data_IF_321983356414
#
_entry.id   IF_321983356414
#
_cell.length_a   1.000
_cell.length_b   1.000
_cell.length_c   1.000
_cell.angle_alpha   90.00
_cell.angle_beta   90.00
_cell.angle_gamma   90.00
#
_symmetry.space_group_name_H-M   'P 1'
#
loop_
_entity.id
_entity.type
_entity.pdbx_description
1 polymer ?
#
# COMPACT_ATOMS: atom_id res chain seq x y z
N UNK A 1 -42.31 8.81 11.12
CA UNK A 1 -40.79 8.53 10.69
C UNK A 1 -39.72 7.07 10.25
N UNK A 2 -39.60 6.78 9.48
CA UNK A 2 -39.07 5.18 9.45
C UNK A 2 -38.00 4.74 10.21
N UNK A 3 -37.64 3.90 10.87
CA UNK A 3 -36.23 3.38 11.31
C UNK A 3 -34.88 3.68 10.28
N UNK A 4 -33.93 4.34 11.53
CA UNK A 4 -33.08 4.20 10.91
C UNK A 4 -33.02 2.88 10.23
N UNK A 5 -33.23 1.46 10.96
CA UNK A 5 -33.03 0.25 10.52
C UNK A 5 -33.69 -0.40 8.67
N UNK A 6 -35.18 0.39 8.98
CA UNK A 6 -35.76 0.13 7.89
C UNK A 6 -34.92 0.91 6.60
N UNK A 7 -34.14 1.93 7.18
CA UNK A 7 -33.99 2.78 5.88
C UNK A 7 -33.05 1.88 5.09
N UNK A 8 -32.19 1.21 6.22
CA UNK A 8 -31.14 0.34 5.87
C UNK A 8 -31.45 -0.88 5.27
N UNK A 9 -32.24 -1.43 5.24
CA UNK A 9 -32.89 -2.49 5.02
C UNK A 9 -33.29 -2.69 3.81
N UNK A 10 -34.14 -1.29 3.65
CA UNK A 10 -34.84 -0.89 2.04
C UNK A 10 -34.07 -0.44 1.23
N UNK A 11 -32.54 -0.48 1.51
CA UNK A 11 -31.77 0.17 0.37
C UNK A 11 -31.84 -0.62 -0.87
N UNK A 12 -32.01 0.15 -1.97
CA UNK A 12 -31.56 -0.76 -3.64
C UNK A 12 -30.33 -1.09 -4.12
N UNK A 13 -30.09 -2.30 -4.22
CA UNK A 13 -28.81 -2.59 -4.94
C UNK A 13 -28.02 -1.68 -5.58
N UNK A 14 -27.21 -1.49 -5.65
CA UNK A 14 -26.80 0.00 -6.19
C UNK A 14 -26.62 -0.19 -7.83
N UNK A 15 -27.49 0.44 -8.66
CA UNK A 15 -27.19 -0.46 -10.38
C UNK A 15 -25.67 0.22 -10.81
N UNK A 16 -25.10 0.67 -9.87
CA UNK A 16 -23.34 1.55 -10.21
C UNK A 16 -22.46 0.23 -10.23
N UNK A 17 -22.73 -1.22 -10.11
CA UNK A 17 -21.53 -2.05 -10.15
C UNK A 17 -21.69 -2.70 -11.65
N UNK A 18 -20.44 -2.61 -12.47
CA UNK A 18 -20.12 -2.82 -13.59
C UNK A 18 -18.68 -4.05 -13.82
N UNK A 19 -18.22 -4.06 -12.74
CA UNK A 19 -16.85 -4.62 -12.62
C UNK A 19 -17.43 -5.90 -12.14
N UNK A 20 -16.77 -7.13 -13.32
CA UNK A 20 -16.74 -8.51 -12.83
C UNK A 20 -15.76 -8.62 -11.54
N UNK A 21 -16.25 -9.60 -10.34
CA UNK A 21 -15.13 -9.97 -9.44
C UNK A 21 -14.02 -10.63 -9.96
N UNK A 22 -14.30 -10.80 -11.28
CA UNK A 22 -12.85 -11.80 -11.29
C UNK A 22 -11.82 -10.86 -11.45
N UNK A 23 -12.56 -9.65 -12.34
CA UNK A 23 -11.73 -8.85 -12.91
C UNK A 23 -10.75 -8.08 -11.29
N UNK A 24 -11.39 -7.84 -10.46
CA UNK A 24 -11.08 -7.48 -9.17
C UNK A 24 -10.25 -8.45 -8.85
N UNK A 25 -10.77 -9.53 -8.47
CA UNK A 25 -9.56 -10.97 -8.31
C UNK A 25 -7.93 -10.73 -8.71
N UNK A 26 -8.30 -10.43 -10.09
CA UNK A 26 -6.94 -10.04 -11.07
C UNK A 26 -6.00 -9.20 -10.76
N UNK A 27 -6.83 -8.06 -10.04
CA UNK A 27 -5.87 -6.50 -9.73
C UNK A 27 -5.32 -7.33 -8.53
N UNK A 28 -6.10 -7.83 -7.30
CA UNK A 28 -5.56 -8.05 -6.26
C UNK A 28 -4.26 -8.71 -6.51
N UNK A 29 -4.25 -9.58 -7.21
CA UNK A 29 -3.16 -10.60 -7.70
C UNK A 29 -2.26 -10.09 -8.01
N UNK A 30 -2.46 -9.30 -8.75
CA UNK A 30 -1.33 -8.16 -9.92
C UNK A 30 -0.73 -7.58 -9.09
N UNK A 31 -1.21 -6.48 -8.18
CA UNK A 31 -0.92 -6.14 -6.61
C UNK A 31 -0.04 -6.80 -6.36
N UNK A 32 -0.84 -7.68 -5.62
CA UNK A 32 0.62 -8.37 -4.25
C UNK A 32 1.72 -9.07 -4.73
N UNK A 33 1.53 -9.80 -6.36
CA UNK A 33 2.46 -10.40 -6.96
C UNK A 33 3.21 -9.29 -7.64
N UNK A 34 3.28 -7.90 -7.62
CA UNK A 34 4.26 -6.75 -7.63
C UNK A 34 4.72 -6.64 -6.45
N UNK A 35 3.70 -6.67 -5.24
CA UNK A 35 4.34 -5.97 -4.08
C UNK A 35 5.48 -7.16 -3.79
N UNK A 36 5.32 -8.25 -3.67
CA UNK A 36 6.79 -9.40 -3.11
C UNK A 36 7.41 -9.52 -4.33
N UNK A 37 7.63 -8.97 -5.69
CA UNK A 37 8.68 -8.75 -6.22
C UNK A 37 9.60 -7.46 -5.61
N UNK A 38 8.53 -7.13 -5.50
CA UNK A 38 9.82 -5.06 -5.31
C UNK A 38 10.00 -5.65 -3.92
N UNK A 39 9.04 -6.27 -3.11
CA UNK A 39 9.89 -7.05 -1.48
C UNK A 39 11.34 -7.93 -1.48
N UNK A 40 10.82 -8.46 -2.40
CA UNK A 40 11.71 -9.67 -2.84
C UNK A 40 13.46 -8.93 -3.40
N UNK A 41 13.25 -7.78 -4.25
CA UNK A 41 13.95 -7.25 -4.75
C UNK A 41 14.67 -6.08 -4.01
N UNK A 42 14.06 -5.86 -2.82
CA UNK A 42 14.55 -4.96 -2.00
C UNK A 42 15.31 -6.07 -1.27
N UNK A 43 15.31 -6.72 -0.79
CA UNK A 43 15.67 -7.33 0.28
C UNK A 43 16.65 -8.45 -0.54
N UNK A 44 16.88 -8.69 -1.54
CA UNK A 44 17.73 -9.68 -2.37
C UNK A 44 17.60 -10.56 -2.42
N UNK A 45 16.77 -11.39 -3.49
CA UNK A 45 16.01 -12.67 -2.97
C UNK A 45 17.14 -13.83 -2.52
N UNK A 46 18.75 -13.52 -2.83
CA UNK A 46 19.64 -14.47 -1.85
C UNK A 46 20.79 -13.53 -1.26
N UNK A 47 20.43 -13.74 0.12
CA UNK A 47 21.14 -12.66 1.06
C UNK A 47 21.83 -13.90 2.08
N UNK A 48 22.94 -12.67 2.51
CA UNK A 48 24.12 -13.94 3.51
C UNK A 48 23.96 -13.12 4.99
N UNK A 49 23.69 -13.58 5.97
CA UNK A 49 23.74 -13.14 7.07
C UNK A 49 25.08 -12.33 7.30
N UNK A 50 25.22 -10.94 8.65
CA UNK A 50 26.54 -10.38 8.79
C UNK A 50 27.88 -11.64 9.06
N UNK A 51 27.00 -12.51 10.24
CA UNK A 51 27.67 -13.60 10.71
C UNK A 51 28.35 -13.99 9.22
N UNK A 52 27.54 -15.04 8.56
CA UNK A 52 27.48 -15.46 7.85
C UNK A 52 28.84 -14.68 6.53
N UNK A 53 28.87 -13.44 6.40
CA UNK A 53 29.31 -12.76 5.42
C UNK A 53 31.02 -12.82 5.78
N UNK A 54 31.25 -12.61 7.40
CA UNK A 54 31.77 -12.63 8.02
C UNK A 54 33.34 -13.78 7.90
N UNK A 55 32.38 -15.07 8.08
CA UNK A 55 33.29 -15.90 8.42
C UNK A 55 33.49 -16.79 6.86
N UNK A 56 33.15 -16.58 5.58
CA UNK A 56 33.39 -17.48 5.04
C UNK A 56 33.30 -16.48 3.30
N UNK A 57 33.13 -15.84 3.20
CA UNK A 57 33.08 -14.61 2.48
C UNK A 57 34.42 -14.02 1.63
N UNK A 58 35.50 -14.79 3.11
CA UNK A 58 36.70 -14.43 2.53
C UNK A 58 37.48 -15.79 2.00
N UNK A 59 36.88 -16.46 2.52
CA UNK A 59 37.22 -17.23 1.97
C UNK A 59 37.75 -18.26 0.50
N UNK A 60 38.53 -19.03 0.26
CA UNK A 60 39.18 -19.18 -1.37
C UNK A 60 37.64 -20.24 -1.56
N UNK A 61 36.73 -20.52 -1.49
CA UNK A 61 35.92 -21.51 -1.01
C UNK A 61 34.43 -21.55 -2.57
N UNK A 62 34.12 -22.25 -3.42
CA UNK A 62 32.82 -22.27 -4.20
C UNK A 62 31.85 -21.64 -3.78
N UNK A 63 31.25 -20.25 -3.76
CA UNK A 63 29.84 -20.04 -2.87
C UNK A 63 28.73 -20.27 -3.32
N UNK A 64 28.78 -21.44 -4.73
CA UNK A 64 27.76 -22.01 -4.66
C UNK A 64 26.68 -22.78 -3.81
N UNK A 65 27.28 -23.67 -3.72
CA UNK A 65 27.19 -24.60 -2.80
C UNK A 65 26.41 -24.18 -1.83
N UNK A 66 27.30 -22.88 -0.82
CA UNK A 66 26.15 -22.31 -0.06
C UNK A 66 25.35 -21.70 0.36
N UNK A 67 25.39 -20.90 -1.19
CA UNK A 67 23.82 -20.04 -1.56
C UNK A 67 22.53 -20.82 -2.00
N UNK A 68 22.65 -22.54 -2.71
CA UNK A 68 21.67 -23.20 -2.69
C UNK A 68 20.64 -23.12 -1.49
N UNK A 69 20.74 -23.52 -0.36
CA UNK A 69 19.87 -23.38 0.53
C UNK A 69 18.67 -22.12 0.62
N UNK A 70 19.71 -21.33 0.45
CA UNK A 70 19.01 -19.89 0.42
C UNK A 70 18.13 -19.24 -0.91
N UNK A 71 18.46 -20.06 -1.81
CA UNK A 71 17.82 -20.03 -2.94
C UNK A 71 16.38 -20.99 -2.98
N UNK A 72 16.67 -21.99 -2.33
CA UNK A 72 15.27 -23.02 -1.88
C UNK A 72 14.32 -22.52 -1.48
N UNK A 73 14.91 -21.85 0.29
CA UNK A 73 14.37 -21.05 0.99
C UNK A 73 13.44 -19.82 0.38
N UNK A 74 13.91 -19.15 -0.25
CA UNK A 74 13.14 -17.96 -1.38
C UNK A 74 12.24 -18.15 -2.00
N UNK A 75 12.28 -19.54 -3.20
CA UNK A 75 12.06 -20.10 -3.73
C UNK A 75 10.51 -20.59 -2.83
N UNK A 76 10.74 -21.43 -2.10
CA UNK A 76 9.56 -21.92 -1.29
C UNK A 76 8.53 -21.18 -0.54
N UNK A 77 9.57 -19.36 0.07
CA UNK A 77 8.94 -18.27 0.46
C UNK A 77 7.42 -18.04 -0.50
N UNK A 78 8.54 -17.26 -2.04
CA UNK A 78 7.60 -16.99 -2.92
C UNK A 78 6.29 -18.55 -3.51
N UNK A 79 6.47 -19.32 -3.74
CA UNK A 79 5.79 -20.43 -4.02
C UNK A 79 4.78 -20.41 -2.48
N UNK A 80 4.94 -20.81 -1.29
CA UNK A 80 4.19 -20.63 0.05
C UNK A 80 3.15 -19.13 -0.29
N UNK A 81 3.56 -17.96 -0.46
CA UNK A 81 2.87 -16.93 -0.56
C UNK A 81 1.87 -16.60 -1.67
N UNK A 82 2.59 -17.31 -3.58
CA UNK A 82 1.67 -17.50 -4.37
C UNK A 82 0.30 -18.16 -4.47
N UNK A 83 0.63 -19.03 -3.10
CA UNK A 83 -0.69 -20.71 -3.02
C UNK A 83 -1.19 -19.69 -2.03
N UNK A 84 -1.12 -19.36 -0.67
CA UNK A 84 -2.22 -18.37 0.25
C UNK A 84 -2.78 -17.44 -0.82
N UNK A 85 -2.33 -16.36 -2.00
CA UNK A 85 -2.79 -15.18 -2.53
C UNK A 85 -3.65 -16.09 -3.42
N UNK A 86 -3.33 -17.20 -3.99
CA UNK A 86 -3.42 -17.44 -4.85
C UNK A 86 -5.25 -18.37 -5.03
N UNK A 87 -5.46 -18.93 -3.91
CA UNK A 87 -6.45 -19.54 -3.65
C UNK A 87 -7.85 -18.61 -4.09
N UNK A 88 -7.74 -17.22 -3.16
CA UNK A 88 -9.06 -16.60 -3.20
C UNK A 88 -9.16 -16.25 -4.55
N UNK A 89 -7.96 -15.65 -5.10
CA UNK A 89 -8.23 -14.97 -6.70
C UNK A 89 -8.52 -16.18 -7.51
N UNK A 90 -8.10 -17.56 -7.61
CA UNK A 90 -8.42 -18.42 -8.76
C UNK A 90 -9.80 -19.28 -8.16
N UNK A 91 -9.84 -19.38 -6.73
CA UNK A 91 -11.95 -19.29 -6.84
C UNK A 91 -12.98 -18.53 -7.50
N UNK A 92 -12.36 -17.23 -7.21
CA UNK A 92 -13.20 -15.63 -8.09
C UNK A 92 -13.34 -15.94 -9.53
N UNK A 93 -12.11 -17.21 -9.81
CA UNK A 93 -12.12 -17.42 -11.59
C UNK A 93 -12.98 -18.34 -12.05
N UNK A 94 -12.46 -19.61 -11.46
CA UNK A 94 -13.09 -21.06 -11.04
C UNK A 94 -13.33 -21.62 -10.47
N UNK A 95 -15.06 -22.57 -10.41
CA UNK A 95 -15.14 -23.46 -9.28
C UNK A 95 -14.69 -24.93 -9.79
N UNK A 96 -14.33 -25.12 -10.62
CA UNK A 96 -13.89 -26.42 -10.93
C UNK A 96 -12.53 -27.06 -10.32
N UNK A 97 -12.77 -28.06 -9.85
CA UNK A 97 -11.37 -28.06 -9.11
C UNK A 97 -9.86 -28.44 -10.10
N UNK A 98 -10.00 -29.19 -11.23
CA UNK A 98 -9.22 -28.93 -11.80
C UNK A 98 -8.38 -27.38 -12.22
N UNK A 99 -9.79 -26.50 -12.90
CA UNK A 99 -9.49 -25.41 -13.12
C UNK A 99 -8.79 -24.54 -12.06
N UNK A 100 -8.61 -24.91 -10.56
CA UNK A 100 -8.51 -24.33 -9.15
C UNK A 100 -6.90 -24.85 -9.29
N UNK A 101 -6.44 -26.29 -9.41
CA UNK A 101 -5.19 -26.76 -9.49
C UNK A 101 -3.92 -26.16 -10.51
N UNK A 102 -4.99 -25.77 -11.55
CA UNK A 102 -3.99 -25.50 -12.52
C UNK A 102 -3.58 -23.92 -12.20
N UNK A 103 -4.69 -23.38 -12.05
CA UNK A 103 -4.33 -21.76 -11.75
C UNK A 103 -3.50 -21.63 -10.63
N UNK A 104 -3.56 -22.62 -9.48
CA UNK A 104 -2.68 -22.08 -8.06
C UNK A 104 -1.19 -23.15 -8.59
N UNK A 105 -1.17 -23.84 -9.66
CA UNK A 105 0.19 -24.14 -10.23
C UNK A 105 0.71 -22.98 -11.36
N UNK A 106 -0.06 -22.66 -12.13
CA UNK A 106 0.73 -21.66 -12.79
C UNK A 106 1.21 -20.12 -12.27
N UNK A 107 0.20 -20.45 -10.53
CA UNK A 107 0.91 -19.19 -9.91
C UNK A 107 2.32 -19.49 -8.87
N UNK A 108 2.20 -20.53 -8.73
CA UNK A 108 3.37 -20.88 -8.57
C UNK A 108 4.46 -21.09 -9.36
N UNK A 109 4.53 -21.48 -10.41
CA UNK A 109 5.52 -21.43 -11.24
C UNK A 109 6.30 -20.04 -11.75
N UNK A 110 4.84 -18.87 -11.68
CA UNK A 110 5.62 -17.73 -12.18
C UNK A 110 5.90 -17.09 -11.06
N UNK A 111 5.55 -17.34 -9.68
CA UNK A 111 6.24 -16.83 -8.48
C UNK A 111 7.79 -17.60 -8.57
N UNK A 112 8.02 -18.82 -8.69
CA UNK A 112 9.29 -19.71 -9.05
C UNK A 112 10.36 -18.44 -10.30
N UNK A 113 9.73 -18.39 -11.61
CA UNK A 113 10.18 -17.62 -12.45
C UNK A 113 10.89 -15.77 -12.29
N UNK A 114 9.75 -15.62 -11.10
CA UNK A 114 9.96 -13.97 -10.67
C UNK A 114 11.42 -14.62 -9.70
N UNK A 115 11.36 -14.97 -8.91
CA UNK A 115 12.50 -15.27 -7.65
C UNK A 115 13.45 -15.32 -8.88
N UNK A 116 13.79 -16.51 -9.46
CA UNK A 116 14.98 -17.28 -10.54
C UNK A 116 15.57 -16.27 -11.19
N UNK A 117 14.67 -14.85 -11.98
CA UNK A 117 15.09 -14.19 -12.71
C UNK A 117 15.38 -12.87 -12.15
N UNK A 118 14.93 -12.55 -10.61
CA UNK A 118 15.60 -11.66 -9.58
C UNK A 118 16.99 -11.91 -9.22
N UNK A 119 17.04 -13.27 -8.79
CA UNK A 119 18.70 -13.68 -8.53
C UNK A 119 19.48 -13.46 -9.96
N UNK A 120 19.20 -13.74 -11.48
CA UNK A 120 19.94 -13.07 -12.38
C UNK A 120 20.35 -12.21 -12.16
N UNK A 121 19.45 -10.96 -11.73
CA UNK A 121 19.37 -9.09 -11.96
C UNK A 121 20.35 -9.48 -10.61
N UNK A 122 20.14 -9.56 -9.82
CA UNK A 122 20.92 -9.86 -8.64
C UNK A 122 22.49 -9.76 -8.60
N UNK A 123 23.04 -10.70 -9.54
CA UNK A 123 24.05 -11.07 -9.58
C UNK A 123 24.82 -9.96 -11.07
N UNK A 124 24.20 -9.67 -11.86
CA UNK A 124 24.60 -8.63 -13.01
C UNK A 124 24.15 -7.31 -12.40
N UNK A 125 24.24 -7.06 -11.27
CA UNK A 125 23.98 -5.61 -10.47
C UNK A 125 22.04 -4.80 -11.06
N UNK A 126 21.73 -5.21 -11.44
CA UNK A 126 20.47 -4.86 -12.67
C UNK A 126 19.21 -4.48 -12.12
N UNK A 127 19.34 -5.04 -10.36
CA UNK A 127 18.20 -4.65 -10.12
C UNK A 127 16.92 -3.47 -9.79
N UNK A 128 17.84 -2.51 -9.49
CA UNK A 128 17.37 -1.07 -8.91
C UNK A 128 15.88 -0.61 -9.36
N UNK A 129 15.40 -1.12 -10.63
CA UNK A 129 14.39 -0.49 -11.67
C UNK A 129 13.02 -1.58 -11.16
N UNK A 130 13.65 -2.77 -10.18
CA UNK A 130 12.33 -3.39 -10.32
C UNK A 130 11.09 -2.96 -9.37
N UNK A 131 11.44 -2.40 -8.38
CA UNK A 131 10.77 -1.29 -7.12
C UNK A 131 9.77 -0.83 -8.08
N UNK A 132 10.29 0.21 -8.49
CA UNK A 132 9.47 1.26 -9.09
C UNK A 132 8.94 1.11 -10.35
N UNK A 133 9.02 -0.44 -11.28
CA UNK A 133 8.15 -0.86 -11.83
C UNK A 133 6.93 -1.62 -11.45
N UNK A 134 7.33 -2.20 -10.80
CA UNK A 134 6.19 -3.16 -9.38
C UNK A 134 5.63 -2.44 -9.50
N UNK A 135 5.69 -1.16 -8.73
CA UNK A 135 5.03 -0.19 -8.05
C UNK A 135 4.00 0.54 -9.08
N UNK A 136 4.65 1.10 -10.21
CA UNK A 136 3.62 1.31 -10.96
C UNK A 136 2.53 -0.10 -11.68
N UNK A 137 3.00 -1.18 -12.01
CA UNK A 137 2.05 -1.93 -12.58
C UNK A 137 1.37 -1.98 -11.63
N UNK A 138 1.49 -2.34 -9.76
CA UNK A 138 0.27 -2.16 -9.23
C UNK A 138 -0.32 -1.01 -8.82
N UNK A 139 0.13 0.02 -8.81
CA UNK A 139 -1.03 1.42 -9.33
C UNK A 139 -1.83 1.47 -10.39
N UNK A 140 -1.36 0.76 -11.83
CA UNK A 140 -2.03 0.89 -12.81
C UNK A 140 -2.65 0.16 -12.22
N UNK A 141 -2.39 -1.11 -11.74
CA UNK A 141 -3.51 -2.07 -11.84
C UNK A 141 -4.93 -1.63 -10.59
N UNK A 142 -4.50 -0.91 -10.09
CA UNK A 142 -5.97 -0.82 -9.37
C UNK A 142 -6.71 0.80 -9.53
N UNK A 143 -5.90 1.77 -10.54
CA UNK A 143 -6.40 3.13 -10.99
C UNK A 143 -6.74 2.45 -12.49
N UNK A 144 -6.73 1.64 -13.23
CA UNK A 144 -7.12 1.69 -14.14
C UNK A 144 -8.51 0.94 -14.49
N UNK A 145 -8.84 -0.15 -13.73
CA UNK A 145 -10.25 -0.60 -13.87
C UNK A 145 -11.24 0.19 -12.97
N UNK A 146 -10.93 1.02 -11.84
CA UNK A 146 -11.44 1.96 -11.12
C UNK A 146 -11.62 2.88 -12.09
N UNK A 147 -11.05 3.97 -12.58
CA UNK A 147 -11.16 5.03 -14.09
C UNK A 147 -12.12 4.31 -15.09
N UNK A 148 -12.03 3.01 -15.81
CA UNK A 148 -12.43 2.55 -16.58
C UNK A 148 -14.17 1.87 -16.15
N UNK A 149 -14.19 1.59 -14.84
CA UNK A 149 -15.52 1.10 -14.31
C UNK A 149 -16.67 2.39 -14.17
N UNK A 150 -15.86 3.52 -13.59
CA UNK A 150 -15.82 4.84 -13.31
C UNK A 150 -16.79 5.38 -14.87
N UNK A 151 -16.58 5.51 -15.90
CA UNK A 151 -16.25 5.61 -17.28
C UNK A 151 -17.73 5.18 -17.67
N UNK A 152 -17.39 3.66 -18.02
CA UNK A 152 -18.41 2.56 -18.16
C UNK A 152 -19.94 3.17 -17.67
N UNK A 153 -19.96 3.26 -16.44
CA UNK A 153 -21.05 3.40 -15.12
C UNK A 153 -21.69 4.67 -15.48
N UNK A 154 -20.43 5.24 -16.34
CA UNK A 154 -21.45 7.39 -16.75
C UNK A 154 -22.18 7.18 -18.14
N UNK A 155 -21.13 6.10 -18.88
CA UNK A 155 -22.11 5.88 -20.45
C UNK A 155 -22.87 4.89 -20.36
N UNK A 156 -23.49 4.56 -19.44
CA UNK A 156 -24.41 3.26 -19.04
C UNK A 156 -24.23 1.89 -20.50
N UNK A 157 -22.59 1.81 -20.16
CA UNK A 157 -22.37 0.69 -21.38
C UNK A 157 -22.47 -0.81 -20.49
N UNK A 158 -23.34 -1.53 -20.90
CA UNK A 158 -23.10 -2.65 -20.36
C UNK A 158 -21.55 -3.63 -21.03
N UNK A 159 -21.17 -4.26 -20.01
CA UNK A 159 -19.85 -4.71 -20.37
C UNK A 159 -19.99 -6.18 -20.51
N UNK A 160 -19.46 -6.89 -21.91
CA UNK A 160 -19.92 -8.46 -21.74
C UNK A 160 -19.03 -8.69 -20.44
N UNK A 161 -20.15 -10.02 -19.92
CA UNK A 161 -19.82 -10.70 -18.84
C UNK A 161 -18.13 -11.79 -19.39
N UNK A 162 -17.81 -11.19 -19.11
CA UNK A 162 -16.02 -11.72 -19.41
C UNK A 162 -15.92 -12.79 -18.16
N UNK A 163 -16.52 -12.92 -17.18
CA UNK A 163 -16.83 -14.03 -16.23
C UNK A 163 -17.63 -15.49 -16.76
N UNK A 164 -18.39 -14.97 -17.59
CA UNK A 164 -19.42 -15.91 -17.82
C UNK A 164 -18.69 -16.83 -19.56
N UNK A 165 -17.88 -15.87 -20.06
CA UNK A 165 -17.18 -16.39 -21.22
C UNK A 165 -15.99 -16.57 -20.46
N UNK A 166 -15.81 -17.30 -19.62
CA UNK A 166 -14.72 -18.02 -18.89
C UNK A 166 -13.77 -18.51 -20.68
N UNK A 167 -12.44 -17.63 -20.50
CA UNK A 167 -11.30 -18.22 -21.56
C UNK A 167 -10.96 -19.63 -20.43
N UNK A 168 -11.49 -20.67 -20.66
CA UNK A 168 -11.49 -21.99 -20.46
C UNK A 168 -10.32 -22.70 -21.92
N UNK A 169 -9.54 -22.28 -21.40
CA UNK A 169 -8.02 -22.81 -22.63
C UNK A 169 -8.58 -24.15 -22.54
N UNK A 170 -9.27 -24.72 -23.88
CA UNK A 170 -9.33 -26.40 -23.87
C UNK A 170 -7.80 -26.80 -23.48
N UNK A 171 -8.58 -28.25 -22.41
CA UNK A 171 -7.54 -28.85 -21.51
C UNK A 171 -6.20 -29.52 -22.14
N UNK A 172 -5.66 -29.49 -23.75
CA UNK A 172 -4.90 -29.36 -24.49
C UNK A 172 -3.64 -28.12 -23.84
N UNK A 173 -4.72 -27.06 -24.10
CA UNK A 173 -3.43 -26.05 -24.59
C UNK A 173 -3.70 -25.32 -22.81
N UNK A 174 -4.85 -25.85 -21.69
CA UNK A 174 -3.81 -25.57 -20.53
C UNK A 174 -2.75 -26.27 -20.04
N UNK A 175 -2.65 -27.19 -20.17
CA UNK A 175 -1.44 -28.64 -20.20
C UNK A 175 -0.22 -28.01 -21.00
N UNK A 176 -0.09 -27.76 -22.03
CA UNK A 176 0.87 -26.92 -22.94
C UNK A 176 1.58 -25.63 -22.05
N UNK A 177 0.58 -24.64 -22.14
CA UNK A 177 0.93 -23.75 -21.04
C UNK A 177 1.84 -23.76 -19.87
N UNK A 178 1.15 -24.66 -19.02
CA UNK A 178 1.57 -25.27 -17.82
C UNK A 178 3.13 -26.21 -17.85
N UNK A 179 3.21 -26.70 -19.07
CA UNK A 179 4.18 -27.50 -19.50
C UNK A 179 5.37 -26.67 -19.79
N UNK A 180 4.87 -25.31 -20.52
CA UNK A 180 5.93 -24.04 -21.01
C UNK A 180 6.48 -23.44 -19.77
N UNK A 181 5.47 -22.81 -19.06
CA UNK A 181 5.59 -22.43 -17.41
C UNK A 181 6.57 -23.29 -16.71
N UNK A 182 6.47 -24.12 -16.70
CA UNK A 182 7.37 -25.58 -15.97
C UNK A 182 8.81 -25.20 -16.48
N UNK A 183 8.89 -25.57 -17.70
CA UNK A 183 10.30 -25.57 -18.51
C UNK A 183 10.89 -24.27 -18.39
N UNK A 184 10.19 -23.33 -18.40
CA UNK A 184 10.60 -21.87 -18.52
C UNK A 184 11.18 -21.53 -16.75
N UNK A 185 10.57 -21.87 -15.87
CA UNK A 185 10.57 -22.07 -14.09
C UNK A 185 12.24 -23.18 -14.08
N UNK A 186 12.43 -24.10 -14.83
CA UNK A 186 13.45 -25.30 -14.70
C UNK A 186 14.42 -24.20 -15.29
N UNK A 187 14.46 -23.90 -16.77
CA UNK A 187 15.32 -22.99 -17.07
C UNK A 187 15.65 -22.01 -16.26
N UNK A 188 15.01 -21.11 -15.59
CA UNK A 188 15.37 -19.63 -14.65
C UNK A 188 15.86 -20.19 -13.70
N UNK A 189 15.42 -21.22 -13.10
CA UNK A 189 16.38 -21.73 -11.96
C UNK A 189 17.41 -22.22 -11.99
N UNK A 190 18.04 -23.27 -13.32
CA UNK A 190 19.15 -23.59 -13.81
C UNK A 190 20.57 -22.19 -13.51
N UNK A 191 19.63 -21.61 -14.80
CA UNK A 191 20.66 -19.86 -14.89
C UNK A 191 20.71 -19.39 -12.75
N UNK A 192 19.69 -19.27 -12.53
CA UNK A 192 19.70 -18.83 -10.97
C UNK A 192 21.07 -19.23 -9.97
N UNK A 193 20.52 -20.81 -10.42
CA UNK A 193 22.03 -21.72 -10.10
C UNK A 193 23.47 -21.58 -10.45
N UNK A 194 23.51 -21.37 -11.61
CA UNK A 194 24.89 -21.26 -12.38
C UNK A 194 25.18 -19.59 -11.95
N UNK A 195 24.57 -18.73 -11.75
CA UNK A 195 25.00 -17.19 -11.68
C UNK A 195 25.07 -16.91 -9.99
N UNK A 196 24.89 -18.04 -8.95
CA UNK A 196 24.63 -17.54 -7.41
C UNK A 196 26.65 -17.36 -7.56
N UNK A 197 27.30 -18.35 -8.15
CA UNK A 197 28.98 -18.18 -7.84
C UNK A 197 29.79 -16.11 -8.30
N UNK A 198 28.58 -15.83 -9.28
CA UNK A 198 28.67 -14.48 -9.78
C UNK A 198 28.40 -13.08 -8.76
N UNK A 199 28.04 -13.90 -7.78
CA UNK A 199 26.83 -12.63 -7.01
C UNK A 199 28.18 -12.07 -5.55
N UNK A 200 28.19 -10.29 -6.40
CA UNK A 200 29.27 -9.87 -5.63
C UNK A 200 28.96 -9.89 -3.97
N UNK A 201 30.16 -9.93 -3.33
CA UNK A 201 29.97 -10.30 -1.78
C UNK A 201 29.69 -8.67 -0.97
N UNK A 202 29.70 -7.41 -1.76
CA UNK A 202 29.08 -6.45 -1.33
C UNK A 202 27.32 -6.60 -1.36
N UNK A 203 26.74 -7.07 -2.79
CA UNK A 203 25.58 -6.92 -2.69
C UNK A 203 24.98 -8.34 -1.42
N UNK A 204 25.55 -9.11 -1.40
CA UNK A 204 25.06 -10.42 -0.72
C UNK A 204 25.15 -10.04 1.07
N UNK A 205 26.24 -8.77 1.04
CA UNK A 205 26.72 -7.69 2.48
C UNK A 205 25.35 -7.08 2.54
N UNK A 206 25.27 -6.41 1.52
CA UNK A 206 23.67 -5.43 1.55
C UNK A 206 22.89 -5.62 1.82
N UNK A 207 22.39 -6.90 1.16
CA UNK A 207 20.43 -7.74 1.10
C UNK A 207 20.95 -7.92 2.28
N UNK A 208 22.03 -9.08 3.26
CA UNK A 208 21.98 -9.35 4.39
C UNK A 208 21.53 -8.44 5.47
N UNK A 209 22.23 -7.33 5.08
CA UNK A 209 21.66 -6.26 6.50
C UNK A 209 20.57 -5.67 6.00
N UNK A 210 20.29 -5.54 5.02
CA UNK A 210 18.78 -4.68 5.16
C UNK A 210 17.50 -6.15 5.61
N UNK A 211 17.75 -6.93 5.57
CA UNK A 211 16.73 -8.44 5.38
C UNK A 211 17.15 -8.70 6.87
N UNK A 212 18.26 -8.34 7.59
CA UNK A 212 18.24 -8.22 9.08
C UNK A 212 17.48 -7.35 9.98
N UNK A 213 17.77 -6.28 9.39
CA UNK A 213 17.28 -4.80 10.00
C UNK A 213 15.48 -4.89 9.60
N UNK A 214 15.13 -5.24 8.55
CA UNK A 214 13.50 -5.58 8.17
C UNK A 214 12.98 -6.71 9.07
N UNK A 215 13.92 -7.54 9.14
CA UNK A 215 13.34 -8.67 10.10
C UNK A 215 13.15 -8.36 11.39
N UNK A 216 14.41 -7.62 11.79
CA UNK A 216 14.43 -7.00 13.49
C UNK A 216 13.58 -5.70 13.77
N UNK A 217 13.03 -4.93 12.64
CA UNK A 217 12.20 -4.23 12.46
C UNK A 217 10.28 -4.94 12.86
N UNK A 218 10.42 -5.99 11.78
CA UNK A 218 8.76 -6.75 11.93
C UNK A 218 8.99 -7.48 13.16
N UNK A 219 9.92 -7.62 14.44
CA UNK A 219 9.52 -8.46 14.91
C UNK A 219 9.19 -7.21 16.62
N UNK A 220 10.15 -5.72 15.77
CA UNK A 220 10.13 -5.05 17.23
C UNK A 220 8.94 -4.19 16.82
N UNK A 221 7.83 -4.88 15.92
CA UNK A 221 6.95 -3.63 15.27
C UNK A 221 7.35 -2.75 15.12
N UNK A 222 7.86 -2.27 14.53
CA UNK A 222 8.28 -0.78 14.27
C UNK A 222 8.24 -0.62 13.02
N UNK A 223 7.11 -0.37 12.21
CA UNK A 223 6.49 -0.08 10.95
C UNK A 223 7.84 1.37 10.09
N UNK A 224 7.70 1.81 11.30
CA UNK A 224 8.86 3.18 10.53
C UNK A 224 10.19 2.74 10.37
N UNK A 225 10.91 2.10 10.90
CA UNK A 225 12.28 1.26 10.65
C UNK A 225 12.33 0.48 9.37
N UNK A 226 10.86 -0.48 9.33
CA UNK A 226 10.69 -1.26 8.49
C UNK A 226 10.65 -0.56 7.03
N UNK A 227 9.78 0.26 7.18
CA UNK A 227 9.47 1.30 5.53
C UNK A 227 10.81 1.96 5.27
N UNK A 228 12.36 2.39 6.27
CA UNK A 228 13.55 2.74 6.06
C UNK A 228 14.09 1.72 5.42
N UNK A 229 14.70 0.94 6.39
CA UNK A 229 14.78 -0.60 5.37
C UNK A 229 14.86 -0.97 4.50
N UNK A 230 13.23 -0.66 3.99
CA UNK A 230 12.65 -1.08 2.23
C UNK A 230 12.96 0.16 1.87
N UNK A 231 13.27 1.08 1.86
CA UNK A 231 12.89 2.54 1.66
C UNK A 231 14.38 2.44 0.32
N UNK A 232 13.72 3.84 -0.62
CA UNK A 232 14.60 3.58 -1.40
C UNK A 232 16.10 5.02 -1.15
N UNK A 233 17.53 4.63 -1.26
CA UNK A 233 17.90 5.70 -1.38
C UNK A 233 17.72 6.74 -1.47
N UNK A 234 17.89 7.74 -0.54
CA UNK A 234 17.49 9.28 -0.79
C UNK A 234 18.48 10.18 -1.98
N UNK A 235 18.31 10.17 -2.71
CA UNK A 235 19.24 10.88 -4.26
C UNK A 235 18.71 12.42 -3.74
N UNK A 236 19.80 13.08 -3.53
CA UNK A 236 20.45 14.91 -3.62
C UNK A 236 19.21 15.22 -5.20
N UNK A 237 18.53 16.49 -5.33
CA UNK A 237 17.71 16.70 -6.48
C UNK A 237 18.82 17.33 -7.14
N UNK A 238 18.76 16.92 -8.36
CA UNK A 238 19.40 17.75 -9.65
C UNK A 238 18.88 18.88 -9.90
N UNK A 239 17.81 19.47 -9.48
CA UNK A 239 16.97 20.65 -10.16
C UNK A 239 16.81 21.53 -8.42
N UNK A 240 16.80 22.46 -8.38
CA UNK A 240 16.45 23.60 -7.02
C UNK A 240 14.50 23.73 -7.75
N UNK A 241 13.07 23.32 -6.82
CA UNK A 241 12.02 24.12 -7.01
C UNK A 241 12.42 25.46 -6.57
N UNK A 242 11.99 26.23 -7.10
CA UNK A 242 11.96 27.80 -6.62
C UNK A 242 10.47 28.25 -6.50
N UNK A 243 10.06 28.80 -5.04
CA UNK A 243 8.53 29.38 -5.15
C UNK A 243 8.63 30.55 -4.44
N UNK A 244 7.83 31.42 -5.77
CA UNK A 244 7.88 32.94 -5.69
C UNK A 244 7.02 33.10 -4.64
N UNK A 245 6.32 32.19 -3.91
CA UNK A 245 5.04 32.75 -2.98
C UNK A 245 5.53 32.60 -1.53
N UNK A 246 6.46 31.87 -1.57
CA UNK A 246 7.40 31.96 0.27
C UNK A 246 7.76 33.40 0.60
N UNK A 247 6.59 33.74 1.31
CA UNK A 247 7.69 35.11 1.94
C UNK A 247 7.06 35.29 3.46
N UNK A 248 6.77 34.01 4.17
CA UNK A 248 6.41 34.12 5.59
C UNK A 248 7.20 32.40 6.22
N UNK A 249 7.45 32.51 7.51
CA UNK A 249 8.23 30.76 7.20
C UNK A 249 7.18 30.03 7.61
N UNK A 250 6.21 29.99 7.90
CA UNK A 250 5.32 28.30 7.60
C UNK A 250 4.82 28.07 6.35
N UNK A 251 5.02 29.22 5.21
CA UNK A 251 5.07 28.79 3.68
C UNK A 251 6.38 28.56 3.27
N UNK A 252 7.52 28.18 4.00
CA UNK A 252 8.91 27.79 3.78
C UNK A 252 8.40 26.17 4.22
N UNK A 253 8.15 25.83 4.92
CA UNK A 253 7.27 24.31 5.73
C UNK A 253 6.73 23.70 4.66
N UNK A 254 5.47 24.64 4.24
CA UNK A 254 4.23 23.83 3.42
C UNK A 254 5.70 23.71 1.96
N UNK A 255 6.22 24.43 1.48
CA UNK A 255 6.96 24.38 0.27
C UNK A 255 7.61 23.31 0.50
N UNK A 256 8.54 23.38 0.96
CA UNK A 256 8.99 22.30 1.49
C UNK A 256 8.62 20.47 1.30
N UNK A 257 7.60 20.43 1.97
CA UNK A 257 6.90 19.54 1.91
C UNK A 257 6.13 19.05 0.28
N UNK A 258 5.43 20.28 -0.34
CA UNK A 258 4.76 20.40 -1.76
C UNK A 258 6.42 19.75 -2.37
N UNK A 259 7.50 19.90 -2.39
CA UNK A 259 9.11 19.50 -3.10
C UNK A 259 8.86 18.51 -3.07
N UNK A 260 8.67 17.59 -1.55
CA UNK A 260 8.72 16.67 -1.12
C UNK A 260 8.00 15.53 -2.16
N UNK A 261 6.86 15.58 -1.93
CA UNK A 261 5.89 15.46 -2.99
C UNK A 261 5.84 15.55 -4.33
N UNK A 262 5.65 16.59 -4.66
CA UNK A 262 6.18 16.74 -6.45
C UNK A 262 7.16 15.92 -7.02
N UNK A 263 8.32 15.35 -6.07
CA UNK A 263 9.31 15.10 -6.30
C UNK A 263 9.35 13.53 -6.04
N UNK A 264 8.39 12.83 -5.99
CA UNK A 264 8.42 10.98 -5.14
C UNK A 264 6.85 11.00 -6.20
N UNK A 265 7.30 10.59 -7.61
CA UNK A 265 5.91 9.96 -8.58
C UNK A 265 5.63 8.48 -7.56
N UNK A 266 6.03 7.90 -6.80
CA UNK A 266 5.69 6.66 -5.72
C UNK A 266 4.53 7.56 -4.79
N UNK A 267 4.85 8.42 -4.40
CA UNK A 267 3.57 9.01 -3.65
C UNK A 267 2.36 9.26 -4.55
N UNK A 268 2.52 9.98 -5.42
CA UNK A 268 1.28 10.25 -6.30
C UNK A 268 0.67 8.82 -7.20
N UNK A 269 1.58 7.84 -7.12
CA UNK A 269 0.89 6.46 -6.94
C UNK A 269 0.05 6.66 -6.00
N UNK A 270 0.66 5.94 -4.66
CA UNK A 270 -0.14 5.86 -3.39
C UNK A 270 -1.35 6.76 -3.70
N UNK A 271 -1.53 7.90 -4.01
CA UNK A 271 -2.13 9.11 -3.50
C UNK A 271 -3.35 8.42 -5.24
N UNK A 272 -3.00 8.14 -6.31
CA UNK A 272 -3.89 7.61 -7.00
C UNK A 272 -4.60 6.20 -6.59
N UNK A 273 -3.44 5.44 -5.92
CA UNK A 273 -4.30 4.13 -5.13
C UNK A 273 -4.99 4.56 -4.31
N UNK A 274 -4.54 5.10 -3.41
CA UNK A 274 -5.80 5.49 -2.26
C UNK A 274 -7.01 6.11 -2.39
N UNK A 275 -7.35 6.63 -3.96
CA UNK A 275 -8.41 7.31 -4.36
C UNK A 275 -9.17 6.05 -5.18
N UNK A 276 -8.73 5.71 -6.13
CA UNK A 276 -8.61 4.42 -7.30
C UNK A 276 -9.38 3.23 -5.93
N UNK A 277 -8.72 2.70 -5.00
CA UNK A 277 -9.59 1.67 -4.22
C UNK A 277 -10.98 1.50 -3.71
N UNK A 278 -11.12 2.64 -3.33
CA UNK A 278 -12.73 2.23 -2.82
C UNK A 278 -13.87 2.47 -3.91
N UNK A 279 -13.28 3.20 -5.08
CA UNK A 279 -14.19 3.02 -6.07
C UNK A 279 -14.35 1.83 -6.98
N UNK A 280 -12.56 1.46 -7.14
CA UNK A 280 -12.80 0.05 -7.41
C UNK A 280 -13.90 -1.28 -6.85
N UNK A 281 -13.68 -1.18 -5.27
CA UNK A 281 -14.84 -1.97 -4.57
C UNK A 281 -15.92 -1.07 -4.87
N UNK A 282 -16.72 0.11 -4.54
CA UNK A 282 -18.02 -0.12 -5.17
C UNK A 282 -18.65 0.37 -6.50
N UNK A 283 -17.82 -0.12 -7.27
CA UNK A 283 -18.20 -0.64 -8.63
C UNK A 283 -18.09 -2.40 -8.96
N UNK A 284 -17.55 -3.02 -8.30
CA UNK A 284 -16.95 -4.00 -8.21
C UNK A 284 -18.27 -4.83 -8.10
N UNK A 285 -18.62 -5.61 -8.86
CA UNK A 285 -20.02 -6.84 -8.46
C UNK A 285 -20.00 -7.67 -7.17
N UNK A 286 -21.05 -7.44 -6.11
CA UNK A 286 -21.07 -8.45 -4.75
C UNK A 286 -20.26 -7.67 -4.07
N UNK A 287 -19.15 -7.00 -4.23
CA UNK A 287 -18.73 -5.87 -3.57
C UNK A 287 -19.32 -4.58 -3.53
N UNK A 288 -20.24 -4.14 -4.77
CA UNK A 288 -20.77 -2.82 -4.04
C UNK A 288 -22.51 -3.28 -3.45
N UNK A 289 -22.65 -4.75 -3.44
CA UNK A 289 -23.64 -5.21 -2.58
C UNK A 289 -23.39 -4.87 -0.41
N UNK A 290 -22.13 -4.74 -0.84
CA UNK A 290 -21.59 -4.61 0.80
C UNK A 290 -20.80 -3.34 1.15
N UNK A 291 -22.01 -2.58 1.54
CA UNK A 291 -21.67 -1.57 2.07
C UNK A 291 -20.25 -1.24 3.00
N UNK A 292 -20.43 -2.11 3.86
CA UNK A 292 -19.19 -2.35 4.96
C UNK A 292 -17.62 -3.07 4.22
N UNK A 293 -17.80 -3.82 3.64
CA UNK A 293 -16.69 -4.00 2.69
C UNK A 293 -16.26 -2.86 2.35
N UNK A 294 -17.54 -1.43 1.22
CA UNK A 294 -16.53 -0.73 0.54
C UNK A 294 -16.33 0.68 1.54
N UNK A 295 -16.64 0.33 2.58
CA UNK A 295 -16.27 1.42 3.90
C UNK A 295 -14.92 1.01 4.47
N UNK A 296 -14.83 -0.72 4.41
CA UNK A 296 -13.29 -1.06 4.52
C UNK A 296 -12.41 -0.19 3.65
N UNK A 297 -12.63 -0.33 2.47
CA UNK A 297 -11.43 0.35 1.71
C UNK A 297 -11.69 1.18 1.48
N UNK A 298 -12.73 2.09 2.00
CA UNK A 298 -12.44 3.76 1.93
C UNK A 298 -11.34 3.92 2.85
N UNK A 299 -11.53 3.30 4.38
CA UNK A 299 -10.11 3.74 5.64
C UNK A 299 -9.12 3.09 4.70
N UNK A 300 -8.90 1.92 4.28
CA UNK A 300 -8.15 1.49 3.97
C UNK A 300 -6.75 2.43 2.20
N UNK A 301 -7.71 2.96 1.74
CA UNK A 301 -7.49 3.43 0.57
C UNK A 301 -7.08 5.15 1.23
N UNK A 302 -7.58 5.94 2.06
CA UNK A 302 -7.49 7.22 2.23
C UNK A 302 -6.26 6.75 3.72
N UNK A 303 -6.23 6.09 4.35
CA UNK A 303 -5.10 5.32 5.18
C UNK A 303 -3.70 5.73 4.26
N UNK A 304 -3.87 4.95 3.38
CA UNK A 304 -2.09 4.26 2.01
C UNK A 304 -2.39 6.14 1.69
N UNK A 305 -3.53 6.83 1.66
CA UNK A 305 -3.12 8.25 0.91
C UNK A 305 -2.50 8.89 1.92
N UNK A 306 -2.92 8.83 3.19
CA UNK A 306 -2.58 9.77 4.62
C UNK A 306 -1.11 9.65 5.19
N UNK A 307 -0.81 8.19 4.96
CA UNK A 307 0.61 7.64 5.31
C UNK A 307 1.88 8.28 4.38
N UNK A 308 1.50 8.60 3.28
CA UNK A 308 2.26 8.76 2.39
C UNK A 308 2.62 10.42 2.39
N UNK A 309 1.81 11.25 2.96
CA UNK A 309 1.33 12.57 3.38
C UNK A 309 2.14 12.56 4.31
N UNK A 310 2.10 12.01 5.50
CA UNK A 310 2.92 12.29 6.83
C UNK A 310 4.07 11.69 6.58
N UNK A 311 5.15 11.24 5.84
CA UNK A 311 6.47 11.63 5.91
C UNK A 311 7.29 12.69 6.07
N UNK A 312 6.98 13.80 5.55
CA UNK A 312 7.84 14.80 5.89
C UNK A 312 7.55 15.39 7.67
N UNK A 313 6.39 15.05 8.28
CA UNK A 313 6.43 15.10 9.48
C UNK A 313 7.38 13.60 10.59
N UNK A 314 7.06 12.68 9.89
CA UNK A 314 8.18 11.77 10.33
C UNK A 314 9.68 12.02 10.32
N UNK A 315 9.95 13.07 9.15
CA UNK A 315 11.48 13.33 8.78
C UNK A 315 11.82 14.47 10.13
N UNK A 316 11.32 15.24 10.18
CA UNK A 316 10.24 16.07 10.98
C UNK A 316 11.01 15.77 12.51
N UNK A 317 10.01 14.84 12.57
CA UNK A 317 10.65 13.83 13.92
C UNK A 317 11.81 13.43 14.10
N UNK A 318 12.74 13.18 13.35
CA UNK A 318 13.83 12.28 13.38
C UNK A 318 14.91 13.43 13.20
N UNK A 319 14.22 14.31 13.01
CA UNK A 319 15.84 15.57 12.83
C UNK A 319 15.35 16.76 13.42
N UNK A 320 14.63 17.01 14.44
CA UNK A 320 14.05 18.38 15.14
C UNK A 320 14.79 19.43 15.38
N UNK A 321 16.46 18.95 15.11
CA UNK A 321 17.08 20.26 14.81
C UNK A 321 17.16 21.19 13.78
N UNK A 322 16.46 20.73 12.75
CA UNK A 322 15.99 21.47 11.42
C UNK A 322 14.79 22.53 11.27
N UNK A 323 13.65 21.93 11.85
CA UNK A 323 12.93 22.97 12.39
C UNK A 323 13.01 23.92 13.26
N UNK A 324 14.08 23.68 14.20
CA UNK A 324 14.11 24.51 15.27
C UNK A 324 14.95 25.94 14.74
N UNK A 325 15.95 25.57 13.62
CA UNK A 325 16.10 26.43 12.85
C UNK A 325 15.71 27.56 11.41
N UNK A 326 13.93 27.02 12.58
CA UNK A 326 13.32 27.99 12.02
C UNK A 326 12.15 28.96 12.66
N UNK A 327 12.32 30.24 12.12
CA UNK A 327 11.71 31.30 13.36
C UNK A 327 9.97 31.16 13.38
N UNK A 328 9.92 30.11 14.04
CA UNK A 328 8.35 29.37 14.33
C UNK A 328 8.81 28.48 15.56
N UNK A 329 7.69 28.48 15.98
CA UNK A 329 7.49 27.71 17.79
C UNK A 329 6.86 25.99 17.13
N UNK A 330 7.06 25.64 17.95
CA UNK A 330 6.96 23.88 17.49
C UNK A 330 5.42 23.27 17.18
N UNK A 331 4.91 24.13 17.69
CA UNK A 331 3.45 24.16 17.32
C UNK A 331 2.78 24.33 16.02
N UNK A 332 3.78 25.59 15.79
CA UNK A 332 3.23 26.16 14.58
C UNK A 332 3.76 25.80 13.64
N UNK A 333 5.16 24.92 13.70
CA UNK A 333 5.86 23.63 12.51
C UNK A 333 4.95 22.46 12.33
N UNK A 334 4.01 22.37 13.17
CA UNK A 334 3.29 21.20 13.26
C UNK A 334 2.37 21.25 12.50
N UNK A 335 1.25 22.69 12.54
CA UNK A 335 0.18 23.13 12.36
C UNK A 335 0.41 23.53 10.49
N UNK A 336 1.67 24.10 10.12
CA UNK A 336 2.43 24.64 9.12
C UNK A 336 2.25 22.98 8.44
N UNK A 337 2.89 22.19 9.00
CA UNK A 337 2.90 20.43 8.19
C UNK A 337 1.46 19.80 7.92
N UNK A 338 0.30 20.22 8.21
CA UNK A 338 -1.10 19.51 8.35
C UNK A 338 -1.19 20.22 6.86
N UNK A 339 -1.19 21.67 6.34
CA UNK A 339 -1.38 22.21 5.28
C UNK A 339 -1.31 21.35 4.12
N UNK A 340 -0.42 20.83 3.66
CA UNK A 340 -0.31 19.88 2.06
C UNK A 340 -1.16 18.44 2.37
N UNK A 341 -0.92 17.95 3.75
CA UNK A 341 -1.65 17.10 3.60
C UNK A 341 -3.87 17.34 3.80
N UNK A 342 -4.26 18.18 4.01
CA UNK A 342 -5.47 18.90 4.02
C UNK A 342 -5.97 18.91 2.83
N UNK A 343 -5.04 19.72 2.55
CA UNK A 343 -5.07 20.22 0.33
C UNK A 343 -5.39 19.19 -0.59
N UNK A 344 -4.23 18.07 0.26
CA UNK A 344 -4.41 16.88 -1.06
C UNK A 344 -5.29 16.17 -1.04
N UNK A 345 -5.71 15.52 0.87
CA UNK A 345 -6.31 14.70 1.05
C UNK A 345 -8.15 15.27 0.60
N UNK A 346 -8.51 16.67 1.16
CA UNK A 346 -9.32 17.02 0.25
C UNK A 346 -9.83 16.43 -1.27
N UNK A 347 -9.05 16.20 -1.91
CA UNK A 347 -8.71 16.64 -3.17
C UNK A 347 -9.11 14.15 -3.50
N UNK A 348 -8.37 13.90 -2.83
CA UNK A 348 -8.48 12.48 -2.85
C UNK A 348 -9.61 12.14 -2.50
N UNK A 349 -9.78 12.29 -1.14
CA UNK A 349 -11.10 11.85 -0.39
C UNK A 349 -12.37 12.04 -1.29
N UNK A 350 -12.41 13.91 -2.03
CA UNK A 350 -13.22 14.38 -2.32
C UNK A 350 -14.01 13.17 -3.95
N UNK A 351 -12.19 13.25 -4.69
CA UNK A 351 -12.53 12.88 -5.87
C UNK A 351 -13.20 10.88 -5.38
N UNK A 352 -12.48 10.38 -4.57
CA UNK A 352 -13.11 8.84 -4.12
C UNK A 352 -14.46 8.71 -3.71
N UNK A 353 -14.91 9.81 -3.23
CA UNK A 353 -16.11 10.17 -2.58
C UNK A 353 -17.36 10.40 -3.71
N UNK A 354 -16.88 11.44 -4.67
CA UNK A 354 -17.64 11.41 -5.97
C UNK A 354 -17.72 10.14 -7.05
N UNK A 355 -17.01 9.73 -7.16
CA UNK A 355 -16.52 8.59 -7.86
C UNK A 355 -17.27 7.48 -7.18
N UNK A 356 -17.44 7.24 -5.96
CA UNK A 356 -18.68 6.52 -5.19
C UNK A 356 -20.12 6.53 -5.48
N UNK A 357 -20.22 7.76 -5.19
CA UNK A 357 -21.82 8.30 -4.96
C UNK A 357 -22.32 8.94 -6.63
N UNK A 358 -21.37 8.64 -7.55
CA UNK A 358 -22.03 8.18 -8.96
C UNK A 358 -23.17 7.66 -8.79
N UNK A 359 -24.24 7.95 -9.69
CA UNK A 359 -25.58 7.26 -9.78
C UNK A 359 -26.74 7.04 -8.49
N UNK A 360 -26.04 7.77 -7.53
CA UNK A 360 -26.83 7.40 -6.39
C UNK A 360 -27.73 9.06 -6.39
N UNK A 361 -28.08 9.73 -7.72
CA UNK A 361 -28.55 10.97 -7.93
C UNK A 361 -27.96 12.83 -7.14
N UNK A 362 -27.18 12.27 -6.44
CA UNK A 362 -26.52 13.52 -5.18
C UNK A 362 -24.68 13.57 -5.45
N UNK A 363 -24.01 13.48 -6.91
CA UNK A 363 -23.00 13.22 -6.73
C UNK A 363 -22.12 14.69 -5.77
N UNK A 364 -22.60 15.56 -6.01
CA UNK A 364 -21.98 16.75 -5.15
C UNK A 364 -22.22 16.38 -3.99
N UNK A 365 -23.23 16.04 -3.22
CA UNK A 365 -22.93 15.59 -1.58
C UNK A 365 -22.21 14.71 -1.00
N UNK A 366 -21.98 13.43 -1.93
CA UNK A 366 -20.68 12.87 -1.51
C UNK A 366 -19.33 13.72 -1.63
N UNK A 367 -19.30 14.43 -3.30
CA UNK A 367 -17.95 15.00 -3.35
C UNK A 367 -17.56 16.15 -2.30
N UNK A 368 -18.71 16.82 -1.70
CA UNK A 368 -18.66 17.37 -0.55
C UNK A 368 -18.39 16.46 1.06
N UNK A 369 -19.07 15.45 1.18
CA UNK A 369 -18.66 14.99 2.17
C UNK A 369 -17.43 14.18 2.40
N UNK A 370 -16.82 13.74 1.13
CA UNK A 370 -15.28 13.29 1.07
C UNK A 370 -14.33 14.26 1.16
N UNK A 371 -14.37 15.83 0.81
CA UNK A 371 -13.79 16.87 0.81
C UNK A 371 -13.82 17.01 2.51
N UNK A 372 -14.94 16.95 3.01
CA UNK A 372 -15.31 17.35 4.67
C UNK A 372 -14.56 16.39 5.51
N UNK A 373 -14.28 15.33 5.30
CA UNK A 373 -13.90 14.71 5.90
C UNK A 373 -12.00 14.48 5.80
N UNK A 374 -11.05 15.21 4.90
CA UNK A 374 -10.04 15.26 4.70
C UNK A 374 -9.47 15.96 5.85
N UNK A 375 -9.99 16.92 7.00
CA UNK A 375 -9.06 17.37 8.14
C UNK A 375 -8.57 16.42 8.99
N UNK A 376 -9.56 15.40 9.47
CA UNK A 376 -9.61 13.91 10.02
C UNK A 376 -8.52 13.40 9.68
N UNK A 377 -8.36 13.15 8.39
CA UNK A 377 -7.24 12.53 7.68
C UNK A 377 -5.95 13.01 7.83
N UNK A 378 -6.33 14.36 7.65
CA UNK A 378 -4.96 15.21 7.45
C UNK A 378 -4.40 15.26 9.15
N UNK A 379 -4.91 15.47 9.86
CA UNK A 379 -4.50 15.26 10.87
C UNK A 379 -3.83 13.58 12.00
N UNK A 380 -4.46 12.84 11.03
CA UNK A 380 -4.07 11.32 11.19
C UNK A 380 -2.56 11.60 10.92
N UNK A 381 -2.50 12.02 9.08
CA UNK A 381 -1.20 11.82 9.08
C UNK A 381 -0.09 12.49 9.39
N UNK A 382 -0.11 13.58 10.17
CA UNK A 382 0.52 14.38 11.05
C UNK A 382 0.43 13.98 12.84
N UNK A 383 0.07 13.53 13.27
CA UNK A 383 0.21 12.47 14.41
C UNK A 383 0.28 11.19 14.47
N UNK A 384 0.82 10.45 13.32
CA UNK A 384 0.88 9.57 12.93
C UNK A 384 2.70 9.97 12.84
N UNK A 385 3.14 10.93 12.56
CA UNK A 385 4.32 11.15 11.53
C UNK A 385 5.03 11.93 13.01
N UNK A 386 4.11 12.24 14.17
CA UNK A 386 4.91 12.40 15.06
C UNK A 386 4.44 12.08 16.47
N UNK A 387 4.52 10.85 15.58
CA UNK A 387 4.58 9.03 17.02
C UNK A 387 5.58 8.85 17.57
N UNK A 388 5.61 8.55 18.96
CA UNK A 388 6.99 8.40 19.84
C UNK A 388 7.10 7.44 19.30
N UNK A 389 8.61 7.50 19.51
CA UNK A 389 9.61 5.49 19.42
C UNK A 389 8.44 5.00 20.25
N UNK A 390 9.30 3.70 20.19
CA UNK A 390 8.80 2.55 21.30
C UNK A 390 9.69 2.23 22.29
N UNK A 391 9.41 2.66 23.80
CA UNK A 391 9.80 2.86 24.53
C UNK A 391 10.37 1.19 25.44
N UNK A 392 11.00 0.49 25.26
CA UNK A 392 11.59 -0.45 25.35
C UNK A 392 12.65 -0.80 27.25
N UNK A 393 12.47 0.15 27.71
CA UNK A 393 12.81 0.48 28.96
C UNK A 393 11.52 0.60 30.00
N UNK A 394 10.34 0.25 30.14
CA UNK A 394 8.95 0.01 30.59
C UNK A 394 8.94 -1.66 30.32
N UNK A 395 7.73 -1.32 31.18
CA UNK A 395 7.48 -3.01 31.14
C UNK A 395 6.92 -4.06 29.59
N UNK A 396 7.49 -4.63 29.70
CA UNK A 396 7.42 -5.95 28.61
C UNK A 396 5.98 -6.91 28.81
N UNK A 397 5.41 -7.66 27.65
CA UNK A 397 4.44 -8.49 27.38
C UNK A 397 5.22 -9.80 27.23
N UNK A 398 5.66 -10.92 27.86
CA UNK A 398 5.67 -11.89 26.95
C UNK A 398 4.72 -12.38 26.07
N UNK A 399 4.92 -12.19 24.52
CA UNK A 399 4.16 -13.14 23.74
C UNK A 399 4.97 -14.04 22.48
N UNK A 400 4.09 -14.49 21.91
CA UNK A 400 5.11 -15.88 21.08
C UNK A 400 6.10 -15.31 20.30
N UNK A 401 6.28 -14.51 20.23
CA UNK A 401 6.96 -13.38 19.01
C UNK A 401 8.34 -12.89 19.87
N UNK A 402 8.11 -13.22 21.17
CA UNK A 402 9.37 -12.30 22.41
C UNK A 402 8.60 -11.02 23.09
N UNK A 403 8.93 -10.64 23.67
CA UNK A 403 9.07 -9.51 24.53
C UNK A 403 8.76 -8.51 24.07
N UNK A 404 7.49 -7.75 23.83
CA UNK A 404 6.71 -6.80 23.59
C UNK A 404 5.76 -5.76 24.41
N UNK A 405 6.91 -4.11 24.42
CA UNK A 405 6.43 -3.64 25.27
C UNK A 405 4.91 -2.82 25.78
N UNK A 406 4.41 -2.64 26.64
CA UNK A 406 2.81 -2.93 26.81
C UNK A 406 2.57 -1.73 26.08
N UNK A 407 2.97 -0.86 25.74
CA UNK A 407 2.42 0.87 24.90
C UNK A 407 2.84 0.37 23.37
N UNK A 408 3.06 -0.58 22.99
CA UNK A 408 3.24 -0.90 21.45
C UNK A 408 1.90 -0.64 20.71
N UNK A 409 1.14 -1.11 21.22
CA UNK A 409 -0.50 -0.88 20.61
C UNK A 409 -1.04 0.34 20.73
N UNK A 410 -1.00 1.25 21.44
CA UNK A 410 -1.23 2.95 21.55
C UNK A 410 -0.25 3.70 20.83
N UNK A 411 1.28 3.05 20.35
CA UNK A 411 1.65 3.82 19.61
C UNK A 411 1.80 3.39 18.10
N UNK A 412 1.18 2.05 17.62
CA UNK A 412 0.83 1.83 16.44
C UNK A 412 -0.20 2.19 15.63
N UNK A 413 -1.24 2.20 16.72
CA UNK A 413 -2.91 3.24 16.32
C UNK A 413 -2.79 4.46 16.28
N UNK A 414 -1.99 5.47 16.73
CA UNK A 414 -1.71 6.65 16.63
C UNK A 414 -1.95 7.47 15.58
N UNK A 415 -2.64 7.87 15.27
CA UNK A 415 -2.91 8.57 14.10
C UNK A 415 -4.05 7.73 13.47
N UNK A 416 -3.84 6.65 12.86
CA UNK A 416 -4.99 6.17 12.33
C UNK A 416 -6.26 5.42 12.42
N UNK A 417 -6.19 5.67 14.21
CA UNK A 417 -7.33 5.67 14.93
C UNK A 417 -8.26 6.95 14.42
N UNK A 418 -7.80 8.20 14.36
CA UNK A 418 -8.60 9.30 13.97
C UNK A 418 -8.72 9.75 12.69
N UNK A 419 -7.93 9.22 11.51
CA UNK A 419 -8.60 8.42 10.23
C UNK A 419 -10.02 7.92 10.33
N UNK A 420 -10.04 6.95 10.85
CA UNK A 420 -10.64 5.79 11.03
C UNK A 420 -12.35 6.47 11.66
N UNK A 421 -11.99 7.36 12.57
CA UNK A 421 -13.01 7.96 13.13
C UNK A 421 -13.65 9.05 12.47
N UNK A 422 -12.87 9.85 11.39
CA UNK A 422 -12.97 10.58 10.69
C UNK A 422 -14.02 10.00 9.53
N UNK A 423 -13.87 8.79 9.51
CA UNK A 423 -14.50 7.83 8.22
C UNK A 423 -15.94 7.92 8.80
N UNK A 424 -16.14 7.48 10.18
CA UNK A 424 -17.69 7.63 10.42
C UNK A 424 -18.84 7.96 9.71
N UNK A 425 -18.72 9.07 9.11
CA UNK A 425 -20.26 9.81 8.53
C UNK A 425 -20.09 9.17 7.05
N UNK A 426 -19.01 8.71 6.29
CA UNK A 426 -18.77 7.95 4.95
C UNK A 426 -19.19 6.89 4.90
N UNK A 427 -18.96 5.96 6.10
CA UNK A 427 -19.79 4.84 6.57
C UNK A 427 -21.21 5.06 6.40
N UNK A 428 -21.70 5.91 7.27
CA UNK A 428 -22.67 6.21 7.59
C UNK A 428 -24.10 6.04 6.14
N UNK A 429 -23.00 6.90 5.80
CA UNK A 429 -23.72 8.03 4.22
C UNK A 429 -23.78 6.46 3.20
N UNK A 430 -22.78 5.73 3.43
CA UNK A 430 -22.63 4.11 2.43
C UNK A 430 -23.92 3.59 2.81
N UNK A 431 -24.11 3.00 4.00
CA UNK A 431 -25.02 2.21 4.41
C UNK A 431 -26.51 2.57 3.96
N UNK A 432 -26.69 4.05 4.43
CA UNK A 432 -27.87 4.85 4.30
C UNK A 432 -28.18 4.82 2.44
N UNK A 433 -26.89 4.82 1.59
CA UNK A 433 -27.10 4.90 0.14
C UNK A 433 -27.58 6.53 -0.03
N UNK A 434 -27.38 7.25 0.82
CA UNK A 434 -27.61 8.79 0.07
C UNK A 434 -26.83 10.01 1.49
N UNK A 435 -26.51 10.68 0.89
CA UNK A 435 -26.10 11.82 1.89
C UNK A 435 -26.72 13.04 2.01
N UNK A 436 -27.49 13.34 2.98
CA UNK A 436 -28.52 14.12 3.78
C UNK A 436 -27.33 15.16 3.85
N UNK A 437 -27.54 16.43 3.76
CA UNK A 437 -27.39 17.73 3.92
C UNK A 437 -26.87 17.94 5.32
N UNK A 438 -27.57 17.51 6.14
CA UNK A 438 -27.45 17.73 7.96
C UNK A 438 -26.38 16.76 8.31
N UNK A 439 -26.06 15.52 7.45
CA UNK A 439 -24.53 14.59 7.88
C UNK A 439 -23.21 14.91 7.18
N UNK A 440 -23.25 16.12 6.11
CA UNK A 440 -22.25 16.77 5.53
C UNK A 440 -22.11 17.40 6.72
N UNK A 441 -22.91 18.35 7.63
CA UNK A 441 -22.54 19.99 8.68
C UNK A 441 -21.76 18.93 10.07
N UNK A 442 -22.44 17.65 10.10
CA UNK A 442 -21.82 16.94 11.52
C UNK A 442 -20.88 16.42 11.00
N UNK A 443 -19.97 16.05 9.49
CA UNK A 443 -19.36 15.32 9.43
C UNK A 443 -17.91 16.46 9.27
N UNK A 444 -18.06 17.82 8.84
CA UNK A 444 -17.52 18.82 9.09
C UNK A 444 -17.09 19.28 10.21
N UNK A 445 -17.57 19.34 11.01
CA UNK A 445 -17.48 19.87 12.18
C UNK A 445 -16.93 18.52 13.50
N UNK A 446 -17.53 17.56 13.36
CA UNK A 446 -16.32 16.50 13.66
C UNK A 446 -15.03 15.97 13.19
N UNK A 447 -14.82 16.20 11.51
CA UNK A 447 -13.30 16.28 11.40
C UNK A 447 -12.48 17.39 11.44
N UNK A 448 -13.04 19.13 11.71
CA UNK A 448 -12.01 19.66 12.13
C UNK A 448 -12.00 19.55 13.37
N UNK A 449 -12.36 19.15 14.14
CA UNK A 449 -12.27 18.43 16.11
C UNK A 449 -11.43 17.92 15.91
N UNK A 450 -11.93 16.59 15.42
CA UNK A 450 -10.70 15.34 15.01
C UNK A 450 -9.66 15.70 14.51
N UNK A 451 -9.23 16.97 13.44
CA UNK A 451 -8.14 16.98 12.88
C UNK A 451 -6.92 17.75 14.01
N UNK A 452 -7.97 19.31 14.56
CA UNK A 452 -7.38 19.85 15.35
C UNK A 452 -6.75 19.26 16.73
N UNK A 453 -7.56 18.14 17.25
CA UNK A 453 -7.23 17.61 18.36
C UNK A 453 -5.59 16.59 17.82
N UNK A 454 -5.99 16.07 16.66
CA UNK A 454 -5.07 15.38 16.67
C UNK A 454 -3.61 15.61 16.02
N UNK A 455 -3.57 16.84 15.82
CA UNK A 455 -2.71 18.54 15.26
C UNK A 455 -1.79 19.17 16.34
N UNK A 456 -3.25 19.13 17.24
CA UNK A 456 -2.88 19.58 18.80
C UNK A 456 -1.93 18.80 19.71
N UNK A 457 -1.97 17.61 19.39
CA UNK A 457 -1.60 16.12 20.46
C UNK A 457 -0.35 15.70 19.53
N UNK A 458 0.17 16.10 18.16
CA UNK A 458 1.06 15.93 17.60
C UNK A 458 1.94 16.82 18.38
N UNK A 459 3.46 16.49 19.39
CA UNK A 459 4.40 17.35 19.23
C UNK A 459 5.90 16.75 19.00
N UNK A 460 6.49 17.78 18.58
CA UNK A 460 7.99 17.41 18.26
C UNK A 460 8.56 16.85 19.61
N UNK A 461 9.35 16.22 19.41
CA UNK A 461 10.23 15.91 20.51
C UNK A 461 11.11 17.07 20.89
N UNK A 462 11.56 17.26 22.09
CA UNK A 462 12.23 18.43 22.82
C UNK A 462 13.66 18.02 22.70
#
# INVERSE_FOLDING_TARGET
MSSLREQIAARPAADAAVLPGALTAAVVALSLAAGLTALFARLGPVSATPAAVGWWLPLPAERRGLLRGELRRSVGLAVAAALTVGVPVVLAWTRTPAGVLAGLAAGALLAVIAVAVLVVRQAGGGGGWVPPVAGAVAAVAVVGPAVAGSVVARLDVVLPDAAGRAWSLPAPLASGVLAVLLGLAVLCLVLADRRLADLPAGALRASGETAQYATASVFSLDTRELGRALGTTVRRPRRPLAWRWVRHPWQAVVAGDLAVLARSPWRWGQLAVGAALPVLAARTEGLAGLPALVAVTVVLGWWLAATSLGEPSRRASAAPAADRGLPLGGAAVVWARAVVPAAVLAGVCGVSALLIGQGTGAPAAWLVLGVVTAPAWAGAAVRAGYRPDLDWSGPVLASPMGAVPVGVSSTLVRGPDVGLLGTAPVALALLLGAVPWWLVGAALLWSLALGALAVGTARPPD
#
